data_IF_364084593223
#
_entry.id   IF_364084593223
#
_cell.length_a   1.000
_cell.length_b   1.000
_cell.length_c   1.000
_cell.angle_alpha   90.00
_cell.angle_beta   90.00
_cell.angle_gamma   90.00
#
_symmetry.space_group_name_H-M   'P 1'
#
loop_
_entity.id
_entity.type
_entity.pdbx_description
1 polymer ?
#
# COMPACT_ATOMS: atom_id res chain seq x y z
N UNK A 1 24.54 25.66 -43.54
CA UNK A 1 24.46 24.63 -42.89
C UNK A 1 22.95 23.75 -43.16
N UNK A 2 23.07 22.72 -44.52
CA UNK A 2 22.48 22.22 -45.42
C UNK A 2 22.49 20.55 -45.52
N UNK A 3 22.60 20.09 -43.97
CA UNK A 3 23.31 18.77 -43.93
C UNK A 3 22.40 17.89 -42.79
N UNK A 4 21.42 18.86 -42.39
CA UNK A 4 20.50 17.89 -41.26
C UNK A 4 19.45 17.35 -41.70
N UNK A 5 18.63 17.85 -42.81
CA UNK A 5 17.68 17.56 -42.68
C UNK A 5 17.54 16.15 -43.35
N UNK A 6 18.22 15.12 -44.40
CA UNK A 6 18.06 13.94 -45.07
C UNK A 6 18.11 12.79 -44.15
N UNK A 7 18.94 12.69 -43.29
CA UNK A 7 18.84 11.20 -42.23
C UNK A 7 17.87 10.80 -41.29
N UNK A 8 16.86 11.34 -41.76
CA UNK A 8 15.60 11.62 -40.59
C UNK A 8 14.40 10.68 -41.70
N UNK A 9 15.03 10.53 -42.59
CA UNK A 9 13.63 9.89 -43.95
C UNK A 9 13.76 8.53 -43.83
N UNK A 10 14.75 7.81 -43.25
CA UNK A 10 15.01 6.50 -43.61
C UNK A 10 15.00 5.40 -42.50
N UNK A 11 15.07 5.73 -41.33
CA UNK A 11 14.73 5.27 -40.16
C UNK A 11 13.26 4.67 -40.28
N UNK A 12 12.08 5.81 -40.61
CA UNK A 12 10.74 5.07 -40.45
C UNK A 12 10.46 4.36 -41.48
N UNK A 13 11.57 3.56 -42.46
CA UNK A 13 11.00 2.69 -43.45
C UNK A 13 11.20 0.95 -43.15
N UNK A 14 12.67 0.78 -41.87
CA UNK A 14 12.88 -0.10 -40.89
C UNK A 14 12.24 -0.52 -40.51
N UNK A 15 10.79 0.14 -40.05
CA UNK A 15 10.06 -0.13 -38.49
C UNK A 15 8.42 -0.88 -39.28
N UNK A 16 8.04 -0.61 -40.13
CA UNK A 16 7.23 -1.14 -41.08
C UNK A 16 7.10 -2.52 -42.02
N UNK A 17 7.99 -3.15 -42.40
CA UNK A 17 8.26 -4.64 -42.98
C UNK A 17 8.37 -5.44 -41.63
N UNK A 18 7.32 -5.89 -41.17
CA UNK A 18 7.34 -7.59 -40.96
C UNK A 18 6.10 -7.72 -40.00
N UNK A 19 4.84 -7.82 -40.90
CA UNK A 19 3.51 -7.72 -40.59
C UNK A 19 3.31 -9.48 -41.10
N UNK A 20 2.67 -10.42 -40.03
CA UNK A 20 2.19 -11.57 -40.21
C UNK A 20 3.11 -12.75 -40.28
N UNK A 21 2.31 -13.51 -38.59
CA UNK A 21 2.48 -15.00 -39.40
C UNK A 21 1.56 -15.73 -38.15
N UNK A 22 -0.11 -15.91 -38.46
CA UNK A 22 -0.84 -16.84 -38.38
C UNK A 22 -1.05 -17.32 -36.85
N UNK A 23 -2.68 -17.54 -36.29
CA UNK A 23 -3.68 -18.19 -35.79
C UNK A 23 -3.11 -19.64 -34.70
N UNK A 24 -3.93 -20.16 -33.75
CA UNK A 24 -5.10 -20.08 -34.07
C UNK A 24 -5.62 -20.62 -32.30
N UNK A 25 -6.93 -20.06 -31.66
CA UNK A 25 -7.80 -20.97 -30.96
C UNK A 25 -8.75 -19.87 -30.28
N UNK A 26 -9.91 -20.08 -30.70
CA UNK A 26 -10.83 -19.56 -29.74
C UNK A 26 -11.13 -20.60 -28.57
N UNK A 27 -11.38 -19.98 -27.47
CA UNK A 27 -12.09 -21.47 -26.33
C UNK A 27 -12.43 -20.23 -25.10
N UNK A 28 -13.88 -19.87 -25.00
CA UNK A 28 -14.44 -19.48 -24.22
C UNK A 28 -13.84 -19.50 -22.45
N UNK A 29 -13.92 -18.36 -21.62
CA UNK A 29 -14.30 -18.10 -20.49
C UNK A 29 -14.73 -17.12 -20.38
N UNK A 30 -16.82 -16.52 -20.32
CA UNK A 30 -17.55 -15.78 -19.29
C UNK A 30 -16.66 -14.22 -18.98
N UNK A 31 -17.42 -13.20 -19.57
CA UNK A 31 -17.33 -11.72 -18.70
C UNK A 31 -17.89 -12.10 -17.18
N UNK A 32 -17.12 -11.45 -16.60
CA UNK A 32 -17.96 -10.61 -15.16
C UNK A 32 -16.75 -9.04 -15.01
N UNK A 33 -17.62 -8.32 -16.01
CA UNK A 33 -17.49 -7.00 -15.43
C UNK A 33 -17.42 -6.79 -13.79
N UNK A 34 -16.42 -6.38 -12.45
CA UNK A 34 -16.78 -5.61 -11.79
C UNK A 34 -16.32 -4.42 -11.71
N UNK A 35 -16.84 -3.12 -11.48
CA UNK A 35 -16.45 -1.75 -10.82
C UNK A 35 -15.34 -1.83 -10.38
N UNK A 36 -14.39 -1.04 -10.30
CA UNK A 36 -13.73 0.02 -9.45
C UNK A 36 -12.51 -0.91 -8.63
N UNK A 37 -11.30 -0.63 -9.51
CA UNK A 37 -10.48 -1.79 -9.32
C UNK A 37 -9.50 -1.24 -7.85
N UNK A 38 -10.08 -1.74 -6.95
CA UNK A 38 -8.61 -2.43 -5.71
C UNK A 38 -8.76 -3.69 -6.43
N UNK A 39 -7.92 -4.28 -6.81
CA UNK A 39 -6.79 -5.37 -7.36
C UNK A 39 -6.38 -5.84 -5.88
N UNK A 40 -6.96 -6.57 -5.19
CA UNK A 40 -6.00 -7.40 -3.84
C UNK A 40 -4.42 -8.15 -4.61
N UNK A 41 -3.42 -7.58 -5.06
CA UNK A 41 -2.47 -7.94 -5.01
C UNK A 41 -1.54 -8.55 -4.32
N UNK A 42 -1.83 -10.05 -4.09
CA UNK A 42 -1.40 -10.70 -2.92
C UNK A 42 -0.46 -10.26 -2.55
N UNK A 43 0.38 -10.11 -0.77
CA UNK A 43 1.27 -9.63 -0.19
C UNK A 43 2.69 -10.43 -0.44
N UNK A 44 3.36 -9.74 -1.86
CA UNK A 44 4.58 -10.10 -1.54
C UNK A 44 5.60 -9.68 -0.32
N UNK A 45 5.56 -10.41 0.35
CA UNK A 45 6.67 -10.10 2.16
C UNK A 45 7.79 -10.01 1.52
N UNK A 46 8.11 -8.64 0.86
CA UNK A 46 9.28 -7.91 0.45
C UNK A 46 10.20 -8.03 1.84
N UNK A 47 9.73 -8.15 2.80
CA UNK A 47 10.40 -7.56 3.86
C UNK A 47 11.49 -9.33 4.54
N UNK A 48 10.54 -10.09 4.17
CA UNK A 48 10.93 -11.60 4.77
C UNK A 48 12.23 -11.87 3.31
N UNK A 49 11.49 -11.45 2.53
CA UNK A 49 12.38 -11.75 1.24
C UNK A 49 14.04 -11.20 1.30
N UNK A 50 14.19 -9.73 1.55
CA UNK A 50 15.09 -8.96 1.65
C UNK A 50 15.96 -9.07 2.99
N UNK A 51 15.25 -9.86 4.12
CA UNK A 51 16.41 -9.71 5.50
C UNK A 51 16.94 -11.50 5.43
N UNK A 52 16.45 -12.01 4.36
CA UNK A 52 17.53 -13.21 4.15
C UNK A 52 19.01 -12.96 3.60
N UNK A 53 19.00 -11.78 2.73
CA UNK A 53 20.07 -11.48 1.96
C UNK A 53 21.45 -10.51 2.21
N UNK A 54 22.34 -10.61 2.17
CA UNK A 54 23.59 -9.75 2.07
C UNK A 54 23.12 -8.51 0.50
N UNK A 55 22.40 -7.65 1.01
CA UNK A 55 22.08 -6.38 0.24
C UNK A 55 22.97 -5.86 -0.17
N UNK A 56 23.15 -6.20 -1.50
CA UNK A 56 24.20 -5.40 -3.23
C UNK A 56 23.79 -4.30 -2.81
N UNK A 57 23.77 -3.06 -3.19
CA UNK A 57 23.65 -1.97 -3.94
C UNK A 57 22.35 -1.64 -4.99
N UNK A 58 22.95 -2.77 -5.57
CA UNK A 58 21.99 -2.96 -7.07
C UNK A 58 20.05 -3.38 -6.71
N UNK A 59 20.66 -4.60 -5.23
CA UNK A 59 19.20 -5.31 -4.89
C UNK A 59 18.78 -4.22 -4.19
N UNK A 60 18.95 -3.49 -3.38
CA UNK A 60 18.38 -2.20 -2.90
C UNK A 60 18.00 -1.26 -3.85
N UNK A 61 18.37 -0.99 -5.14
CA UNK A 61 18.12 -0.23 -5.93
C UNK A 61 17.15 -0.67 -6.63
N UNK A 62 16.58 -2.25 -6.86
CA UNK A 62 15.54 -3.37 -8.02
C UNK A 62 14.35 -2.34 -6.90
N UNK A 63 14.72 -3.29 -5.45
CA UNK A 63 13.71 -2.89 -4.79
C UNK A 63 12.76 -1.63 -4.55
N UNK A 64 13.39 -0.90 -4.67
CA UNK A 64 13.15 0.41 -4.61
C UNK A 64 12.13 0.93 -5.86
N UNK A 65 12.74 0.68 -6.71
CA UNK A 65 12.37 0.87 -8.15
C UNK A 65 10.98 -0.06 -7.86
N UNK A 66 10.72 -1.16 -7.24
CA UNK A 66 9.23 -1.81 -7.78
C UNK A 66 8.32 -1.87 -7.10
N UNK A 67 8.67 -0.38 -5.99
CA UNK A 67 8.13 -0.11 -4.88
C UNK A 67 6.47 0.28 -5.52
N UNK A 68 5.72 -0.79 -4.85
CA UNK A 68 3.86 -0.37 -5.19
C UNK A 68 3.65 1.26 -4.94
N UNK A 69 2.83 1.99 -5.36
CA UNK A 69 2.51 3.76 -4.66
C UNK A 69 2.01 3.52 -3.21
N UNK A 70 1.40 2.62 -3.23
CA UNK A 70 0.45 2.23 -1.29
C UNK A 70 1.15 1.44 -1.05
N UNK A 71 2.55 0.90 -1.16
CA UNK A 71 3.19 -0.15 -0.29
C UNK A 71 3.04 0.00 1.05
N UNK A 72 2.63 -0.79 1.56
CA UNK A 72 2.09 -0.90 3.22
C UNK A 72 1.28 0.41 3.74
N UNK A 73 0.26 1.23 2.86
CA UNK A 73 -0.27 1.88 3.08
C UNK A 73 -1.37 2.82 2.31
N UNK A 74 -2.89 3.29 3.53
CA UNK A 74 -4.32 3.66 3.29
C UNK A 74 -3.58 5.18 2.98
N UNK A 75 -3.80 5.63 1.80
CA UNK A 75 -3.02 7.19 1.82
C UNK A 75 -4.67 8.12 1.32
N UNK A 76 -5.48 7.70 0.79
CA UNK A 76 -7.03 8.66 0.64
C UNK A 76 -7.54 8.42 2.51
N UNK A 77 -8.57 9.37 3.04
CA UNK A 77 -9.62 9.63 3.46
C UNK A 77 -10.10 8.56 3.12
N UNK A 78 -10.98 8.93 2.26
CA UNK A 78 -12.37 8.25 1.82
C UNK A 78 -12.04 6.24 1.66
N UNK A 79 -10.51 6.00 1.23
CA UNK A 79 -10.25 4.49 1.36
C UNK A 79 -9.98 4.05 2.91
N UNK A 80 -9.57 4.70 3.78
CA UNK A 80 -9.60 4.90 4.85
C UNK A 80 -11.43 4.21 5.66
N UNK A 81 -12.44 5.17 5.30
CA UNK A 81 -13.75 5.01 5.32
C UNK A 81 -14.38 3.66 5.13
N UNK A 82 -14.04 3.48 4.03
CA UNK A 82 -13.94 2.55 3.10
C UNK A 82 -14.00 0.74 3.59
N UNK A 83 -12.46 0.84 4.29
CA UNK A 83 -11.87 -0.61 4.47
C UNK A 83 -12.65 -0.51 6.28
N UNK A 84 -13.04 0.39 6.89
CA UNK A 84 -13.68 0.04 8.36
C UNK A 84 -14.95 0.09 8.14
N UNK A 85 -15.48 0.71 7.41
CA UNK A 85 -17.24 0.51 7.01
C UNK A 85 -17.39 -1.06 6.58
N UNK A 86 -16.93 -1.16 5.13
CA UNK A 86 -17.33 -2.26 4.51
C UNK A 86 -16.43 -3.43 4.48
N UNK A 87 -15.17 -3.53 4.42
CA UNK A 87 -14.36 -4.59 5.09
C UNK A 87 -14.16 -5.06 6.25
N UNK A 88 -14.83 -4.13 7.63
CA UNK A 88 -14.97 -4.19 8.52
C UNK A 88 -13.32 -3.91 9.37
N UNK A 89 -12.47 -3.35 8.75
CA UNK A 89 -10.83 -3.14 9.20
C UNK A 89 -10.59 -2.76 10.55
N UNK A 90 -9.82 -3.52 11.44
CA UNK A 90 -9.49 -2.61 12.86
C UNK A 90 -8.94 -1.63 12.64
N UNK A 91 -9.01 -0.76 12.85
CA UNK A 91 -8.92 0.89 13.23
C UNK A 91 -7.52 0.54 14.50
N UNK A 92 -6.51 0.96 14.30
CA UNK A 92 -5.65 1.11 15.95
C UNK A 92 -4.45 2.41 15.97
N UNK A 93 -5.32 2.88 16.85
CA UNK A 93 -4.40 3.85 17.45
C UNK A 93 -3.04 4.04 18.24
N UNK A 94 -2.04 3.99 17.54
CA UNK A 94 -0.77 3.79 18.44
C UNK A 94 -0.10 4.80 19.05
N UNK A 95 -0.75 5.73 19.21
CA UNK A 95 -0.69 6.79 20.12
C UNK A 95 -0.68 6.92 21.85
N UNK A 96 -0.08 7.28 22.68
CA UNK A 96 0.02 7.04 24.23
C UNK A 96 -1.39 7.24 24.36
N UNK A 97 -2.15 6.87 25.60
CA UNK A 97 -3.43 6.87 26.33
C UNK A 97 -3.99 8.17 26.11
N UNK A 98 -2.88 9.12 26.77
CA UNK A 98 -3.41 10.63 26.70
C UNK A 98 -4.01 11.26 25.64
N UNK A 99 -3.39 10.82 24.52
CA UNK A 99 -3.09 11.70 23.10
C UNK A 99 -4.75 10.80 22.37
N UNK A 100 -5.00 9.75 22.63
CA UNK A 100 -6.37 9.20 21.84
C UNK A 100 -7.07 9.54 22.86
N UNK A 101 -7.37 9.89 24.23
CA UNK A 101 -8.32 10.56 25.06
C UNK A 101 -8.83 11.92 24.54
N UNK A 102 -7.64 12.88 24.19
CA UNK A 102 -7.82 14.04 23.98
C UNK A 102 -8.50 14.11 22.36
N UNK A 103 -9.03 12.92 21.89
CA UNK A 103 -9.50 12.67 20.73
C UNK A 103 -8.60 11.79 19.61
N UNK A 104 -9.85 10.77 18.70
CA UNK A 104 -9.06 10.24 17.84
C UNK A 104 -10.24 9.56 16.92
N UNK A 105 -9.67 9.17 15.61
CA UNK A 105 -10.52 8.09 14.79
C UNK A 105 -11.64 7.66 14.98
N UNK A 106 -13.23 7.72 15.07
CA UNK A 106 -13.93 7.11 15.28
C UNK A 106 -13.83 5.60 14.97
N UNK A 107 -14.17 4.83 16.06
CA UNK A 107 -14.57 3.36 16.10
C UNK A 107 -12.63 2.59 16.10
N UNK A 108 -11.57 3.78 16.40
CA UNK A 108 -10.45 2.92 16.59
C UNK A 108 -10.07 1.92 18.20
N UNK A 109 -9.37 1.27 18.50
CA UNK A 109 -8.93 0.66 19.31
C UNK A 109 -7.76 1.52 20.05
N UNK A 110 -7.49 2.19 21.02
CA UNK A 110 -5.94 2.53 21.92
C UNK A 110 -4.86 1.27 22.16
N UNK A 111 -4.03 0.90 20.99
CA UNK A 111 -3.01 0.26 21.55
C UNK A 111 -1.20 0.94 20.89
N UNK A 112 -0.71 1.55 22.30
CA UNK A 112 0.47 2.05 21.67
C UNK A 112 1.46 1.55 21.30
N UNK A 113 2.65 2.18 20.56
CA UNK A 113 3.45 1.57 19.51
C UNK A 113 4.37 0.82 20.38
N UNK A 114 4.76 0.94 21.49
CA UNK A 114 5.65 0.43 22.56
C UNK A 114 5.06 -1.12 23.64
N UNK A 115 3.91 -1.04 23.37
CA UNK A 115 3.01 -2.07 23.66
C UNK A 115 2.34 -3.68 22.87
N UNK A 116 2.56 -2.98 21.42
CA UNK A 116 2.01 -3.49 20.64
C UNK A 116 2.39 -5.38 20.66
N UNK A 117 4.02 -5.31 20.98
CA UNK A 117 4.34 -6.52 20.37
C UNK A 117 3.80 -7.60 22.14
N UNK A 118 3.33 -6.82 23.14
CA UNK A 118 3.00 -7.34 24.26
C UNK A 118 1.40 -7.71 24.45
N UNK A 119 0.94 -7.24 23.16
CA UNK A 119 -0.78 -7.31 22.93
C UNK A 119 -1.15 -7.44 21.60
N UNK A 120 -0.03 -8.99 20.42
CA UNK A 120 -0.47 -9.42 19.58
C UNK A 120 -1.95 -9.86 19.36
N UNK A 121 -2.50 -10.65 20.36
CA UNK A 121 -3.80 -11.36 20.69
C UNK A 121 -5.07 -10.45 20.15
N UNK A 122 -4.24 -8.95 20.15
CA UNK A 122 -6.09 -8.10 19.96
C UNK A 122 -5.70 -7.54 18.27
N UNK A 123 -4.76 -8.09 17.66
CA UNK A 123 -4.63 -7.63 16.03
C UNK A 123 -5.31 -9.16 15.68
N UNK A 124 -6.13 -8.98 15.02
CA UNK A 124 -6.33 -10.40 14.15
C UNK A 124 -5.51 -10.31 13.30
N UNK A 125 -5.45 -11.30 12.30
CA UNK A 125 -4.61 -12.26 11.61
C UNK A 125 -5.45 -12.25 10.00
N UNK A 126 -7.16 -12.41 10.72
CA UNK A 126 -7.93 -12.91 9.64
C UNK A 126 -9.20 -11.64 8.97
N UNK A 127 -8.84 -10.46 9.27
CA UNK A 127 -9.21 -9.05 8.56
C UNK A 127 -8.41 -8.18 8.58
N UNK A 128 -8.65 -6.95 7.52
CA UNK A 128 -7.64 -5.97 7.48
C UNK A 128 -7.63 -5.45 8.90
N UNK A 129 -5.91 -4.69 9.71
CA UNK A 129 -5.72 -3.61 9.87
C UNK A 129 -5.31 -2.33 10.10
N UNK A 130 -5.62 -1.25 10.12
CA UNK A 130 -4.80 0.01 9.99
C UNK A 130 -4.54 0.30 11.29
N UNK A 131 -3.31 0.82 10.96
CA UNK A 131 -2.87 1.69 11.88
C UNK A 131 -2.41 3.27 11.59
N UNK A 132 -2.41 4.21 12.91
CA UNK A 132 -2.25 5.19 12.86
C UNK A 132 -1.97 6.07 14.13
N UNK A 133 -1.12 6.54 13.82
CA UNK A 133 -0.58 7.88 15.07
C UNK A 133 -1.09 9.76 14.85
N UNK A 134 -0.10 10.38 14.76
CA UNK A 134 -0.29 11.89 15.10
C UNK A 134 0.01 11.80 13.55
N UNK A 135 0.94 11.91 12.88
CA UNK A 135 1.48 12.34 11.75
C UNK A 135 2.12 11.16 10.71
N UNK A 136 1.87 10.00 10.98
CA UNK A 136 2.37 8.83 10.46
C UNK A 136 3.99 8.88 10.82
N UNK A 137 4.61 9.18 11.57
CA UNK A 137 5.99 8.64 12.28
C UNK A 137 6.09 7.05 12.39
N UNK A 138 5.10 7.18 13.56
CA UNK A 138 5.22 6.09 14.93
C UNK A 138 4.81 4.99 14.04
N UNK A 139 3.47 4.72 13.24
CA UNK A 139 2.31 3.97 11.92
C UNK A 139 3.61 3.38 11.77
N UNK A 140 4.43 4.04 10.39
CA UNK A 140 5.48 3.62 9.70
C UNK A 140 6.50 1.87 10.61
N UNK A 141 7.06 2.71 11.50
CA UNK A 141 7.45 1.53 12.72
C UNK A 141 6.40 0.56 12.97
N UNK A 142 5.41 0.73 13.62
CA UNK A 142 4.57 0.15 14.02
C UNK A 142 4.04 -1.31 12.87
N UNK A 143 3.82 -0.79 11.71
CA UNK A 143 3.47 -1.66 10.50
C UNK A 143 5.09 -2.20 10.25
N UNK A 144 6.36 -2.19 10.48
CA UNK A 144 7.09 -2.81 9.78
C UNK A 144 7.43 -3.99 11.29
N UNK A 145 6.97 -3.19 12.45
CA UNK A 145 7.76 -4.09 13.74
C UNK A 145 6.55 -5.51 13.06
N UNK A 146 5.09 -5.48 12.62
CA UNK A 146 4.10 -6.23 12.78
C UNK A 146 4.52 -6.63 11.27
N UNK A 147 4.61 -6.61 10.29
CA UNK A 147 4.90 -6.86 9.18
C UNK A 147 6.39 -8.45 9.65
N UNK A 148 7.40 -7.75 10.20
CA UNK A 148 8.50 -8.87 10.80
C UNK A 148 8.44 -9.95 11.72
N UNK A 149 6.70 -9.83 12.45
CA UNK A 149 6.25 -10.52 13.03
C UNK A 149 4.90 -11.25 12.08
N UNK A 150 5.17 -11.23 10.67
CA UNK A 150 4.25 -11.96 9.52
C UNK A 150 2.28 -11.75 9.75
N UNK A 151 2.32 -10.49 9.84
CA UNK A 151 1.08 -9.60 9.67
C UNK A 151 1.03 -9.04 8.85
N UNK A 152 0.61 -9.87 7.37
CA UNK A 152 0.56 -9.46 5.97
C UNK A 152 -0.65 -8.34 5.20
N UNK A 153 -1.77 -8.54 6.62
CA UNK A 153 -2.88 -7.83 6.71
C UNK A 153 -3.28 -6.55 6.84
N UNK A 154 -1.76 -6.23 7.89
CA UNK A 154 -1.34 -5.03 8.27
C UNK A 154 -1.08 -3.68 7.33
N UNK A 155 -1.72 -2.81 7.96
CA UNK A 155 -1.14 -1.26 6.51
C UNK A 155 -1.48 -0.36 7.50
N UNK A 156 -0.30 0.90 6.95
CA UNK A 156 -1.00 2.27 7.98
C UNK A 156 -1.08 3.45 7.12
N UNK A 157 -1.92 3.99 7.64
CA UNK A 157 -2.83 5.81 7.30
C UNK A 157 -1.86 6.12 7.37
N UNK A 158 -1.01 6.82 6.29
CA UNK A 158 0.27 7.88 6.70
C UNK A 158 -0.29 9.58 7.13
N UNK A 159 -1.23 9.67 6.89
CA UNK A 159 -2.29 11.04 7.12
C UNK A 159 -2.50 11.02 8.53
N UNK A 160 -3.02 10.40 9.06
CA UNK A 160 -2.85 9.98 10.69
C UNK A 160 -4.15 10.76 10.95
N UNK A 161 -3.55 11.71 12.61
CA UNK A 161 -4.83 12.32 12.67
C UNK A 161 -4.56 13.60 12.08
N UNK A 162 -3.28 13.96 12.17
CA UNK A 162 -3.37 15.34 11.37
C UNK A 162 -4.03 15.51 10.18
N UNK A 163 -3.78 14.43 9.30
CA UNK A 163 -4.89 13.93 7.66
C UNK A 163 -6.03 14.39 8.19
N UNK A 164 -6.15 13.35 8.38
CA UNK A 164 -7.90 13.22 9.21
C UNK A 164 -8.31 14.89 9.38
N UNK A 165 -7.80 15.38 10.44
CA UNK A 165 -8.46 16.98 10.91
C UNK A 165 -7.92 17.73 9.20
N UNK A 166 -7.26 17.87 8.98
CA UNK A 166 -7.07 18.94 8.02
C UNK A 166 -7.69 18.60 6.84
N UNK A 167 -8.82 17.07 6.61
CA UNK A 167 -10.02 16.72 5.22
C UNK A 167 -10.93 17.41 6.17
N UNK A 168 -11.22 18.25 7.32
CA UNK A 168 -12.45 18.39 8.24
C UNK A 168 -13.25 17.67 8.61
N UNK A 169 -12.63 16.42 8.80
CA UNK A 169 -12.74 14.87 9.44
C UNK A 169 -12.99 15.29 10.94
N UNK A 170 -14.36 14.38 11.67
CA UNK A 170 -14.56 15.01 13.55
C UNK A 170 -13.80 13.40 13.93
N UNK A 171 -13.17 14.01 15.10
CA UNK A 171 -12.74 13.00 15.83
C UNK A 171 -13.90 12.62 16.88
N UNK A 172 -13.12 11.18 17.85
CA UNK A 172 -14.52 10.74 18.80
C UNK A 172 -13.46 10.77 20.15
N UNK A 173 -14.18 10.61 21.37
CA UNK A 173 -13.70 11.44 22.88
C UNK A 173 -13.68 9.86 23.21
#
# INVERSE_FOLDING_TARGET
MRKILATLLIAFWLYFGTFLRTNSTLADVTTSQTADGLETVAPKNYVAQLASKNLAPKTVQEFLSDLPSDYYTVQKIDALKTLTKEKQALLVDIRQPKEYAHGHIKGAINLPLRDITQNLDQIPKDRPVVLYCATGYRTAMGVMALQMLEYDNVRGFPPSIEGWKAAGENLDS
#
